data_IF_166568861979
#
_entry.id   IF_166568861979
#
_cell.length_a   1.000
_cell.length_b   1.000
_cell.length_c   1.000
_cell.angle_alpha   90.00
_cell.angle_beta   90.00
_cell.angle_gamma   90.00
#
_symmetry.space_group_name_H-M   'P 1'
#
loop_
_entity.id
_entity.type
_entity.pdbx_description
1 polymer ?
#
# COMPACT_ATOMS: atom_id res chain seq x y z
N UNK A 1 15.50 -5.53 7.77
CA UNK A 1 14.63 -6.03 7.22
C UNK A 1 14.11 -7.43 7.44
N UNK A 2 12.85 -8.10 7.48
CA UNK A 2 12.29 -9.38 6.93
C UNK A 2 12.21 -9.72 5.77
N UNK A 3 12.75 -10.42 5.03
CA UNK A 3 12.27 -11.34 3.73
C UNK A 3 11.23 -11.44 2.85
N UNK A 4 10.34 -11.64 4.14
CA UNK A 4 8.89 -11.98 3.19
C UNK A 4 8.22 -10.52 3.20
N UNK A 5 8.08 -9.26 3.86
CA UNK A 5 7.75 -8.26 3.49
C UNK A 5 7.87 -7.74 2.70
N UNK A 6 8.99 -7.64 1.84
CA UNK A 6 10.19 -6.78 0.56
C UNK A 6 8.98 -7.21 -0.51
N UNK A 7 8.37 -7.95 -0.34
CA UNK A 7 7.30 -7.98 -1.91
C UNK A 7 6.32 -6.75 -1.51
N UNK A 8 5.41 -6.34 -0.40
CA UNK A 8 4.83 -5.49 0.14
C UNK A 8 4.95 -4.28 0.37
N UNK A 9 6.04 -4.83 0.58
CA UNK A 9 7.04 -3.03 0.42
C UNK A 9 7.02 -2.25 -0.98
N UNK A 10 7.28 -3.17 -2.08
CA UNK A 10 7.85 -2.66 -3.27
C UNK A 10 6.61 -2.23 -3.98
N UNK A 11 5.43 -3.40 -3.56
CA UNK A 11 3.48 -2.71 -3.87
C UNK A 11 2.94 -1.42 -3.41
N UNK A 12 3.54 -1.36 -2.09
CA UNK A 12 2.95 -0.04 -1.23
C UNK A 12 4.23 1.25 -1.90
N UNK A 13 5.74 1.03 -2.06
CA UNK A 13 6.30 2.40 -3.26
C UNK A 13 5.83 2.46 -4.40
N UNK A 14 5.36 1.52 -5.30
CA UNK A 14 4.93 1.23 -6.47
C UNK A 14 3.57 2.38 -6.68
N UNK A 15 2.28 2.12 -4.91
CA UNK A 15 1.61 2.89 -5.42
C UNK A 15 1.31 4.39 -4.23
N UNK A 16 2.75 4.74 -4.42
CA UNK A 16 2.77 5.77 -3.21
C UNK A 16 2.33 7.61 -3.94
N UNK A 17 1.81 7.06 -5.53
CA UNK A 17 1.21 8.27 -5.76
C UNK A 17 -0.50 8.19 -5.76
N UNK A 18 -1.03 6.99 -5.36
CA UNK A 18 -2.33 6.98 -5.32
C UNK A 18 -3.15 6.87 -4.38
N UNK A 19 -2.49 7.87 -3.68
CA UNK A 19 -3.48 8.35 -2.23
C UNK A 19 -4.62 9.33 -2.70
N UNK A 20 -6.10 8.99 -2.65
CA UNK A 20 -7.41 9.26 -1.95
C UNK A 20 -7.42 10.41 -1.53
N UNK A 21 -6.99 11.87 -1.75
CA UNK A 21 -7.12 12.99 -0.56
C UNK A 21 -8.54 13.69 -0.75
N UNK A 22 -9.18 13.67 0.57
CA UNK A 22 -10.31 14.70 0.76
C UNK A 22 -9.90 15.85 1.19
N UNK A 23 -10.96 16.78 2.11
CA UNK A 23 -10.76 17.80 2.72
C UNK A 23 -9.55 18.31 3.73
N UNK A 24 -9.55 16.89 4.46
CA UNK A 24 -8.22 16.30 5.63
C UNK A 24 -7.14 15.71 4.98
N UNK A 25 -6.73 15.43 3.87
CA UNK A 25 -5.97 15.28 3.16
C UNK A 25 -5.42 13.88 3.12
N UNK A 26 -4.93 12.56 2.89
CA UNK A 26 -4.92 11.87 2.48
C UNK A 26 -5.99 10.44 3.34
N UNK A 27 -7.07 9.91 2.38
CA UNK A 27 -7.85 9.13 3.39
C UNK A 27 -7.67 7.59 2.85
N UNK A 28 -6.99 7.37 1.43
CA UNK A 28 -6.37 5.86 1.51
C UNK A 28 -6.17 5.77 0.39
N UNK A 29 -5.38 4.57 -0.18
CA UNK A 29 -5.00 4.22 -1.26
C UNK A 29 -6.30 3.87 -2.26
N UNK A 30 -5.98 3.96 -4.07
CA UNK A 30 -6.79 3.39 -4.78
C UNK A 30 -6.59 1.87 -4.96
N UNK A 31 -7.77 1.01 -4.38
CA UNK A 31 -7.76 -0.05 -4.76
C UNK A 31 -8.16 -0.25 -5.97
N UNK A 32 -8.64 0.28 -6.89
CA UNK A 32 -8.99 -0.07 -8.32
C UNK A 32 -7.84 -0.46 -9.24
N UNK A 33 -6.68 0.18 -8.95
CA UNK A 33 -5.35 0.00 -9.63
C UNK A 33 -4.58 -0.77 -8.72
N UNK A 34 -4.48 -0.92 -7.93
CA UNK A 34 -3.91 -2.27 -6.92
C UNK A 34 -3.81 -3.65 -7.40
N UNK A 35 -4.14 -3.91 -7.94
CA UNK A 35 -4.35 -5.39 -8.47
C UNK A 35 -3.46 -5.51 -10.10
N UNK A 36 -3.41 -4.04 -10.64
CA UNK A 36 -2.66 -3.94 -11.88
C UNK A 36 -0.83 -3.72 -11.41
N UNK A 37 -0.87 -3.42 -10.31
CA UNK A 37 0.48 -3.01 -9.41
C UNK A 37 1.12 -4.09 -9.25
N UNK A 38 0.33 -4.93 -8.02
CA UNK A 38 0.28 -6.18 -7.57
C UNK A 38 0.98 -7.04 -8.78
N UNK A 39 0.60 -7.07 -10.06
CA UNK A 39 0.66 -7.89 -11.38
C UNK A 39 1.99 -6.91 -11.54
N UNK A 40 2.54 -6.08 -11.96
CA UNK A 40 3.67 -5.32 -12.52
C UNK A 40 5.03 -5.59 -11.64
N UNK A 41 4.45 -5.47 -10.24
CA UNK A 41 5.40 -5.98 -9.28
C UNK A 41 6.26 -7.34 -9.49
N UNK A 42 5.76 -8.09 -10.56
CA UNK A 42 5.48 -9.71 -10.45
C UNK A 42 5.73 -10.76 -9.41
N UNK A 43 3.89 -10.15 -8.37
CA UNK A 43 3.88 -10.84 -7.48
C UNK A 43 3.19 -12.26 -7.98
N UNK A 44 3.74 -13.48 -7.51
CA UNK A 44 2.82 -14.85 -7.69
C UNK A 44 1.65 -14.48 -7.16
N UNK A 45 0.53 -15.52 -8.16
CA UNK A 45 -0.62 -15.65 -8.08
C UNK A 45 -0.97 -16.21 -6.40
N UNK A 46 -0.25 -17.10 -5.98
CA UNK A 46 -0.30 -17.44 -4.74
C UNK A 46 0.05 -16.82 -3.63
N UNK A 47 0.99 -15.36 -3.84
CA UNK A 47 1.48 -14.64 -2.78
C UNK A 47 0.07 -13.08 -2.70
N UNK A 48 -0.82 -13.12 -3.37
CA UNK A 48 -1.47 -11.67 -4.15
C UNK A 48 -2.01 -11.41 -2.14
N UNK A 49 -2.73 -12.53 -2.24
CA UNK A 49 -3.18 -12.34 -0.82
C UNK A 49 -2.81 -11.64 0.58
N UNK A 50 -1.37 -12.73 0.44
CA UNK A 50 -0.50 -12.28 1.55
C UNK A 50 0.16 -10.69 1.29
N UNK A 51 0.35 -10.56 0.63
CA UNK A 51 0.46 -9.53 -0.37
C UNK A 51 -0.62 -8.18 0.24
N UNK A 52 -1.49 -8.56 -0.33
CA UNK A 52 -2.61 -7.35 -0.01
C UNK A 52 -2.88 -7.55 1.25
N UNK A 53 -3.06 -8.37 2.25
CA UNK A 53 -3.43 -7.87 3.67
C UNK A 53 -1.87 -7.10 4.46
N UNK A 54 -0.60 -7.21 3.69
CA UNK A 54 0.41 -6.31 4.61
C UNK A 54 0.29 -5.48 3.83
N UNK A 55 0.16 -5.11 2.50
CA UNK A 55 0.11 -3.81 2.17
C UNK A 55 -1.30 -2.78 2.64
N UNK A 56 -2.46 -3.41 3.51
CA UNK A 56 -3.38 -2.95 4.12
C UNK A 56 -2.93 -2.42 5.33
N UNK A 57 -1.87 -3.47 6.15
CA UNK A 57 -1.46 -2.74 7.15
C UNK A 57 -0.42 -1.80 7.02
N UNK A 58 0.67 -1.56 6.40
CA UNK A 58 1.33 -0.51 5.64
C UNK A 58 0.75 0.54 5.41
N UNK A 59 -0.81 0.57 4.42
CA UNK A 59 -1.32 1.89 4.31
C UNK A 59 -2.04 2.45 5.77
N UNK A 60 -2.64 1.40 6.31
CA UNK A 60 -2.86 2.03 7.84
C UNK A 60 -2.17 2.79 9.06
N UNK A 61 -0.56 2.32 8.76
CA UNK A 61 0.44 3.35 9.84
C UNK A 61 0.76 4.33 8.63
N UNK A 62 0.79 4.24 7.63
CA UNK A 62 0.90 5.24 6.70
C UNK A 62 -0.16 6.46 7.23
N UNK A 63 -1.37 6.38 7.28
CA UNK A 63 -2.48 7.25 7.20
C UNK A 63 -2.06 7.61 8.61
N UNK A 64 -2.23 7.12 9.84
CA UNK A 64 -1.67 6.93 10.83
C UNK A 64 -0.29 8.19 10.85
N UNK A 65 0.63 8.31 10.41
CA UNK A 65 2.02 9.23 10.56
C UNK A 65 1.47 10.02 9.70
N UNK A 66 0.54 10.14 8.50
CA UNK A 66 0.48 11.15 8.00
C UNK A 66 -0.80 11.82 9.04
N UNK A 67 -1.57 11.53 9.52
CA UNK A 67 -2.44 12.39 10.40
C UNK A 67 -1.90 12.96 11.24
N UNK A 68 -0.96 12.24 11.71
CA UNK A 68 0.21 12.93 13.12
C UNK A 68 0.86 13.76 13.03
N UNK A 69 1.68 13.93 11.36
CA UNK A 69 2.45 14.96 11.38
C UNK A 69 1.42 16.34 10.94
N UNK A 70 0.66 16.42 10.81
CA UNK A 70 -0.51 17.46 10.81
C UNK A 70 -0.62 17.92 12.03
N UNK A 71 -0.65 17.68 12.90
CA UNK A 71 -0.80 18.30 14.34
C UNK A 71 0.71 18.62 15.40
#
# INVERSE_FOLDING_TARGET
MWPDNWEAFKVFEAMSTQWRTGACGATGMDYSVLSGVIRMCGVPISQRQTIFSDFRRMEAEALQVMSESRT
#
